data_IF_255498783868
#
_entry.id   IF_255498783868
#
_cell.length_a   1.000
_cell.length_b   1.000
_cell.length_c   1.000
_cell.angle_alpha   90.00
_cell.angle_beta   90.00
_cell.angle_gamma   90.00
#
_symmetry.space_group_name_H-M   'P 1'
#
loop_
_entity.id
_entity.type
_entity.pdbx_description
1 polymer ?
#
# COMPACT_ATOMS: atom_id res chain seq x y z
N UNK A 1 16.96 2.63 8.62
CA UNK A 1 15.35 2.08 9.32
C UNK A 1 14.20 1.82 7.97
N UNK A 2 14.49 2.77 7.35
CA UNK A 2 13.80 3.14 6.00
C UNK A 2 13.87 1.59 5.14
N UNK A 3 15.08 1.54 4.90
CA UNK A 3 15.58 0.23 4.12
C UNK A 3 15.27 -0.99 4.57
N UNK A 4 14.97 -1.48 6.31
CA UNK A 4 14.44 -2.63 6.73
C UNK A 4 12.98 -2.35 6.55
N UNK A 5 12.12 -0.83 6.45
CA UNK A 5 10.63 -1.18 6.27
C UNK A 5 10.29 -1.40 4.25
N UNK A 6 11.17 -0.81 3.96
CA UNK A 6 11.38 -1.09 2.41
C UNK A 6 11.28 -2.56 2.40
N UNK A 7 12.25 -3.48 3.06
CA UNK A 7 12.30 -4.95 3.30
C UNK A 7 11.57 -5.60 3.50
N UNK A 8 10.29 -5.03 4.37
CA UNK A 8 9.51 -5.64 4.71
C UNK A 8 8.17 -6.16 4.03
N UNK A 9 7.89 -4.10 3.11
CA UNK A 9 6.92 -4.21 1.93
C UNK A 9 7.48 -5.46 0.90
N UNK A 10 8.64 -5.40 0.65
CA UNK A 10 8.87 -5.86 -0.70
C UNK A 10 8.75 -7.41 0.18
N UNK A 11 9.43 -7.84 1.10
CA UNK A 11 8.91 -9.42 1.80
C UNK A 11 7.26 -9.52 1.46
N UNK A 12 6.38 -8.86 1.72
CA UNK A 12 5.00 -9.23 1.88
C UNK A 12 4.31 -9.21 0.51
N UNK A 13 4.97 -8.09 -0.44
CA UNK A 13 4.24 -8.03 -2.38
C UNK A 13 4.96 -9.35 -2.42
N UNK A 14 6.14 -10.09 -2.37
CA UNK A 14 6.86 -11.64 -2.71
C UNK A 14 5.46 -12.21 -2.08
N UNK A 15 5.69 -12.47 -0.86
CA UNK A 15 4.45 -13.31 -0.36
C UNK A 15 3.33 -13.10 -1.35
N UNK A 16 2.48 -12.52 -1.99
CA UNK A 16 1.47 -12.52 -2.78
C UNK A 16 1.93 -12.51 -4.14
N UNK A 17 3.01 -12.18 -4.26
CA UNK A 17 3.26 -12.12 -5.67
C UNK A 17 3.35 -14.01 -6.27
N UNK A 18 3.96 -14.68 -4.89
CA UNK A 18 4.35 -15.87 -5.10
C UNK A 18 3.50 -16.82 -4.68
N UNK A 19 1.99 -16.49 -4.38
CA UNK A 19 0.82 -17.20 -4.10
C UNK A 19 0.63 -18.19 -5.34
N UNK A 20 0.55 -19.67 -4.77
CA UNK A 20 0.36 -21.01 -5.90
C UNK A 20 -1.43 -20.34 -6.68
N UNK A 21 -1.00 -20.69 -7.83
CA UNK A 21 -2.72 -20.14 -8.93
C UNK A 21 -2.52 -21.38 -10.08
N UNK A 22 -4.45 -21.41 -10.07
CA UNK A 22 -4.32 -22.91 -10.79
C UNK A 22 -4.63 -22.32 -12.32
N UNK A 23 -3.75 -22.36 -13.69
CA UNK A 23 -4.59 -21.92 -14.92
C UNK A 23 -4.02 -22.83 -15.40
N UNK A 24 -5.31 -22.62 -16.92
CA UNK A 24 -5.65 -23.71 -18.18
C UNK A 24 -4.51 -23.36 -19.10
N UNK A 25 -2.99 -24.15 -19.17
CA UNK A 25 -2.16 -23.92 -20.47
C UNK A 25 -1.73 -25.25 -20.63
N UNK A 26 -1.87 -25.57 -22.07
CA UNK A 26 -1.23 -26.38 -22.80
C UNK A 26 -2.55 -27.70 -22.77
N UNK A 27 -3.51 -26.85 -22.74
CA UNK A 27 -4.53 -27.95 -22.01
C UNK A 27 -5.06 -29.07 -20.92
N UNK A 28 -3.83 -28.62 -19.81
CA UNK A 28 -3.72 -28.94 -18.54
C UNK A 28 -4.36 -27.78 -17.99
N UNK A 29 -4.52 -28.35 -16.44
CA UNK A 29 -4.64 -27.46 -14.79
C UNK A 29 -3.38 -27.51 -14.59
N UNK A 30 -2.60 -25.88 -14.75
CA UNK A 30 -0.99 -26.50 -14.12
C UNK A 30 -1.25 -25.00 -13.11
N UNK A 31 -0.30 -25.04 -11.86
CA UNK A 31 0.13 -24.79 -10.85
C UNK A 31 0.81 -24.01 -11.21
N UNK A 32 0.81 -22.42 -11.27
CA UNK A 32 2.03 -21.36 -10.95
C UNK A 32 1.84 -20.39 -9.83
N UNK A 33 3.33 -19.30 -10.14
CA UNK A 33 2.90 -18.34 -9.11
C UNK A 33 2.18 -17.50 -9.76
N UNK A 34 1.62 -16.55 -9.08
CA UNK A 34 0.67 -15.35 -9.57
C UNK A 34 1.30 -14.55 -10.02
N UNK A 35 2.17 -13.91 -9.90
CA UNK A 35 2.96 -13.22 -10.57
C UNK A 35 3.57 -13.61 -12.58
N UNK A 36 3.37 -14.90 -12.64
CA UNK A 36 3.31 -15.12 -13.98
C UNK A 36 2.17 -15.49 -14.83
N UNK A 37 0.78 -14.70 -14.07
CA UNK A 37 -0.23 -14.60 -14.77
C UNK A 37 -0.08 -13.89 -16.27
N UNK A 38 -0.80 -14.14 -17.14
CA UNK A 38 -0.40 -13.25 -18.69
C UNK A 38 -2.17 -13.16 -18.52
N UNK A 39 -2.24 -12.03 -19.47
CA UNK A 39 -3.38 -11.24 -20.08
C UNK A 39 -4.06 -12.30 -20.90
N UNK A 40 -5.44 -12.97 -21.00
CA UNK A 40 -5.84 -14.06 -21.91
C UNK A 40 -5.62 -15.42 -21.19
N UNK A 41 -4.45 -15.62 -19.78
CA UNK A 41 -5.36 -17.04 -19.36
C UNK A 41 -6.49 -17.32 -18.59
N UNK A 42 -6.54 -18.29 -18.53
CA UNK A 42 -7.79 -18.64 -18.06
C UNK A 42 -7.21 -19.31 -16.74
N UNK A 43 -7.69 -18.60 -15.83
CA UNK A 43 -7.79 -19.04 -14.25
C UNK A 43 -8.72 -19.42 -13.66
N UNK A 44 -8.60 -20.45 -12.55
CA UNK A 44 -9.30 -21.40 -11.62
C UNK A 44 -8.80 -20.66 -10.31
N UNK A 45 -9.93 -20.58 -9.91
CA UNK A 45 -10.20 -19.94 -8.34
C UNK A 45 -11.07 -20.88 -7.12
N UNK A 46 -10.79 -21.44 -6.65
CA UNK A 46 -11.13 -22.38 -5.36
C UNK A 46 -12.29 -21.43 -4.42
N UNK A 47 -12.68 -21.91 -4.03
CA UNK A 47 -13.66 -21.09 -2.65
C UNK A 47 -12.52 -20.82 -1.41
N UNK A 48 -13.12 -19.63 -0.97
CA UNK A 48 -12.12 -18.91 -0.01
C UNK A 48 -10.88 -18.53 -0.41
N UNK A 49 -10.31 -18.39 -2.01
CA UNK A 49 -9.36 -18.16 -2.24
C UNK A 49 -9.58 -16.15 -2.56
N UNK A 50 -8.58 -15.67 -2.46
CA UNK A 50 -8.43 -14.64 -3.40
C UNK A 50 -8.09 -14.49 -4.67
N UNK A 51 -8.94 -13.43 -5.24
CA UNK A 51 -8.50 -13.49 -7.17
C UNK A 51 -7.19 -12.70 -6.94
N UNK A 52 -6.13 -13.33 -7.80
CA UNK A 52 -4.63 -12.94 -7.96
C UNK A 52 -4.72 -11.76 -8.89
N UNK A 53 -5.60 -11.78 -9.76
CA UNK A 53 -5.52 -10.61 -11.08
C UNK A 53 -7.54 -10.62 -11.34
N UNK A 54 -7.36 -9.29 -12.06
CA UNK A 54 -8.94 -8.41 -12.68
C UNK A 54 -9.38 -9.67 -13.66
N UNK A 55 -10.58 -10.93 -13.31
CA UNK A 55 -10.69 -11.87 -14.25
C UNK A 55 -11.98 -11.30 -14.95
N UNK A 56 -12.55 -11.56 -15.82
CA UNK A 56 -13.90 -11.61 -16.50
C UNK A 56 -14.56 -13.27 -16.42
N UNK A 57 -15.26 -13.34 -15.71
CA UNK A 57 -16.19 -14.64 -15.25
C UNK A 57 -16.79 -15.26 -16.86
N UNK A 58 -16.07 -16.60 -16.70
CA UNK A 58 -16.45 -17.63 -17.71
C UNK A 58 -17.33 -18.72 -17.50
N UNK A 59 -17.59 -19.12 -16.49
CA UNK A 59 -18.48 -20.01 -15.73
C UNK A 59 -18.31 -19.94 -14.64
N UNK A 60 -18.90 -20.96 -13.39
CA UNK A 60 -18.98 -21.02 -12.14
C UNK A 60 -19.68 -22.63 -11.91
N UNK A 61 -19.35 -23.06 -10.73
CA UNK A 61 -20.14 -24.52 -10.43
C UNK A 61 -21.91 -23.96 -10.46
N UNK A 62 -22.18 -23.35 -10.53
CA UNK A 62 -23.10 -22.80 -10.34
C UNK A 62 -24.02 -22.79 -11.68
N UNK A 63 -24.76 -23.30 -12.01
CA UNK A 63 -25.70 -23.81 -13.54
C UNK A 63 -26.12 -22.53 -13.82
N UNK A 64 -26.63 -21.52 -13.44
CA UNK A 64 -26.64 -19.90 -13.86
C UNK A 64 -25.20 -19.54 -13.90
N UNK A 65 -24.21 -19.72 -14.13
CA UNK A 65 -23.16 -18.85 -13.62
C UNK A 65 -22.79 -17.53 -13.10
N UNK A 66 -23.32 -18.07 -11.73
CA UNK A 66 -23.60 -16.75 -10.49
C UNK A 66 -21.93 -17.43 -9.84
N UNK A 67 -21.47 -16.21 -8.80
CA UNK A 67 -20.62 -16.82 -7.88
C UNK A 67 -20.63 -15.78 -6.82
N UNK A 68 -20.49 -15.28 -5.53
CA UNK A 68 -20.61 -14.51 -4.36
C UNK A 68 -19.12 -14.60 -4.29
N UNK A 69 -18.81 -13.03 -3.86
CA UNK A 69 -17.50 -12.20 -3.67
C UNK A 69 -17.97 -11.62 -2.77
N UNK A 70 -17.00 -11.11 -2.12
CA UNK A 70 -16.47 -10.38 -0.79
C UNK A 70 -15.60 -9.15 -1.27
N UNK A 71 -15.56 -7.78 -1.09
CA UNK A 71 -14.96 -7.18 -1.66
C UNK A 71 -14.49 -6.54 -0.53
N UNK A 72 -14.74 -7.06 1.00
CA UNK A 72 -13.85 -6.45 2.15
C UNK A 72 -12.49 -6.37 2.11
N UNK A 73 -11.51 -6.67 1.56
CA UNK A 73 -10.45 -6.39 1.54
C UNK A 73 -10.07 -5.06 0.26
N UNK A 74 -10.87 -4.63 -0.92
CA UNK A 74 -11.03 -3.77 -1.24
C UNK A 74 -11.26 -1.89 -0.82
N UNK A 75 -13.09 -2.42 -0.55
CA UNK A 75 -13.59 -1.15 0.23
C UNK A 75 -14.47 -1.37 1.27
N UNK A 76 -14.27 -2.51 2.29
CA UNK A 76 -14.08 -3.10 3.68
C UNK A 76 -15.73 -3.45 3.61
N UNK A 77 -16.62 -3.60 2.54
CA UNK A 77 -17.98 -4.13 2.35
C UNK A 77 -18.00 -5.75 2.27
N UNK A 78 -18.56 -5.74 3.61
CA UNK A 78 -18.94 -7.45 4.00
C UNK A 78 -19.83 -8.05 3.50
N UNK A 79 -21.28 -7.71 2.79
CA UNK A 79 -22.25 -8.19 2.07
C UNK A 79 -21.42 -9.10 0.91
N UNK A 80 -22.17 -9.72 0.61
CA UNK A 80 -21.55 -11.02 -0.65
C UNK A 80 -22.34 -10.01 -1.74
N UNK A 81 -21.23 -9.45 -2.81
CA UNK A 81 -22.23 -8.89 -3.83
C UNK A 81 -22.08 -10.21 -4.76
N UNK A 82 -23.16 -10.62 -5.80
CA UNK A 82 -23.55 -11.83 -6.94
C UNK A 82 -22.60 -11.17 -7.88
N UNK A 83 -21.78 -11.87 -8.73
CA UNK A 83 -21.58 -11.20 -9.92
C UNK A 83 -21.97 -12.78 -10.96
N UNK A 84 -22.13 -13.05 -12.25
CA UNK A 84 -22.09 -13.48 -13.19
C UNK A 84 -21.52 -13.63 -14.28
N UNK A 85 -21.33 -14.95 -14.99
CA UNK A 85 -20.89 -14.79 -16.43
C UNK A 85 -21.72 -14.50 -17.14
N UNK A 86 -21.34 -14.55 -18.54
CA UNK A 86 -22.37 -14.21 -19.78
C UNK A 86 -23.01 -15.81 -20.25
N UNK A 87 -24.32 -16.10 -20.31
CA UNK A 87 -25.21 -16.74 -20.08
C UNK A 87 -24.41 -18.13 -21.70
N UNK A 88 -23.60 -17.30 -22.53
CA UNK A 88 -23.09 -17.67 -23.90
C UNK A 88 -21.74 -18.78 -23.20
N UNK A 89 -21.20 -18.48 -22.19
CA UNK A 89 -20.23 -19.08 -21.43
C UNK A 89 -20.38 -19.98 -20.24
N UNK A 90 -21.12 -19.74 -19.06
CA UNK A 90 -22.05 -20.87 -18.12
C UNK A 90 -21.64 -21.82 -18.61
N UNK A 91 -21.65 -22.90 -19.54
CA UNK A 91 -21.81 -24.16 -19.66
C UNK A 91 -20.22 -24.97 -19.73
N UNK A 92 -19.44 -24.11 -19.89
CA UNK A 92 -17.79 -24.36 -19.95
C UNK A 92 -17.43 -24.41 -18.52
N UNK A 93 -17.84 -25.16 -17.98
CA UNK A 93 -17.14 -26.09 -16.25
C UNK A 93 -16.40 -27.09 -15.95
N UNK A 94 -15.95 -27.76 -17.49
CA UNK A 94 -14.57 -28.58 -17.39
C UNK A 94 -13.77 -27.93 -18.61
N UNK A 95 -12.34 -28.46 -18.32
CA UNK A 95 -11.20 -27.63 -19.09
C UNK A 95 -11.24 -28.95 -20.56
N UNK A 96 -11.76 -29.72 -21.01
CA UNK A 96 -12.22 -30.06 -22.31
C UNK A 96 -13.00 -29.23 -22.89
N UNK A 97 -14.16 -28.81 -22.49
CA UNK A 97 -15.31 -27.37 -22.87
C UNK A 97 -14.32 -26.48 -23.37
N UNK A 98 -13.98 -26.08 -21.75
CA UNK A 98 -13.06 -24.69 -22.32
C UNK A 98 -12.00 -24.67 -23.04
N UNK A 99 -11.56 -25.65 -23.68
CA UNK A 99 -10.46 -25.99 -24.74
C UNK A 99 -11.31 -25.31 -25.96
N UNK A 100 -12.64 -25.75 -26.05
CA UNK A 100 -13.17 -25.70 -27.33
C UNK A 100 -13.88 -24.15 -27.40
N UNK A 101 -13.43 -23.34 -26.82
CA UNK A 101 -14.22 -21.63 -26.41
C UNK A 101 -13.19 -20.75 -27.13
N UNK A 102 -13.48 -20.60 -28.24
CA UNK A 102 -13.57 -19.04 -29.47
C UNK A 102 -13.79 -17.91 -28.66
N UNK A 103 -12.79 -17.37 -27.80
CA UNK A 103 -13.62 -15.74 -27.36
C UNK A 103 -12.64 -15.12 -27.29
N UNK A 104 -12.84 -13.64 -27.65
CA UNK A 104 -11.93 -12.63 -28.10
C UNK A 104 -12.65 -11.69 -26.96
N UNK A 105 -12.45 -10.99 -25.89
CA UNK A 105 -12.61 -10.05 -24.63
C UNK A 105 -11.69 -8.23 -25.29
N UNK A 106 -13.01 -7.59 -25.59
CA UNK A 106 -12.42 -6.19 -25.63
C UNK A 106 -12.46 -5.97 -24.66
N UNK A 107 -11.96 -4.85 -23.57
CA UNK A 107 -12.37 -4.01 -22.71
C UNK A 107 -11.43 -2.67 -22.77
N UNK A 108 -12.55 -1.18 -21.87
CA UNK A 108 -11.51 0.05 -21.79
C UNK A 108 -9.84 -0.39 -21.38
N UNK A 109 -9.50 0.92 -21.49
CA UNK A 109 -8.55 0.94 -21.27
C UNK A 109 -8.27 0.60 -19.26
N UNK A 110 -7.25 0.81 -18.36
CA UNK A 110 -7.15 0.35 -17.09
C UNK A 110 -7.18 1.59 -16.88
N UNK A 111 -8.49 1.41 -15.42
CA UNK A 111 -9.07 2.94 -14.92
C UNK A 111 -9.51 2.67 -13.33
N UNK A 112 -9.30 3.90 -12.24
CA UNK A 112 -8.97 3.60 -11.17
C UNK A 112 -10.46 3.26 -10.85
N UNK A 113 -11.74 3.47 -10.88
CA UNK A 113 -12.96 2.99 -10.57
C UNK A 113 -13.41 2.17 -10.97
N UNK A 114 -13.46 1.03 -9.40
CA UNK A 114 -13.31 0.32 -8.84
C UNK A 114 -15.23 -0.05 -9.69
N UNK A 115 -15.94 0.30 -9.61
CA UNK A 115 -17.35 0.12 -10.27
C UNK A 115 -17.63 0.16 -11.27
N UNK A 116 -16.60 0.84 -12.18
CA UNK A 116 -17.45 0.99 -13.65
C UNK A 116 -15.84 -0.09 -14.39
N UNK A 117 -16.61 -0.75 -15.20
CA UNK A 117 -16.66 -1.98 -16.40
C UNK A 117 -17.06 -1.72 -17.32
N UNK A 118 -16.25 -1.55 -18.43
CA UNK A 118 -17.02 -1.24 -20.26
C UNK A 118 -16.34 -2.32 -21.30
N UNK A 119 -17.09 -3.80 -21.06
CA UNK A 119 -16.06 -4.53 -22.22
C UNK A 119 -17.23 -5.25 -23.22
N UNK A 120 -16.60 -6.17 -23.91
CA UNK A 120 -17.68 -7.21 -24.87
C UNK A 120 -16.30 -8.27 -24.81
N UNK A 121 -17.38 -9.41 -25.09
CA UNK A 121 -16.92 -10.68 -25.50
C UNK A 121 -17.31 -10.98 -27.20
N UNK A 122 -16.56 -11.29 -27.95
CA UNK A 122 -17.40 -12.05 -28.80
C UNK A 122 -16.77 -13.52 -29.16
N UNK A 123 -17.73 -14.28 -29.50
CA UNK A 123 -17.60 -15.68 -28.81
C UNK A 123 -17.64 -16.41 -30.47
N UNK A 124 -16.88 -16.97 -30.91
CA UNK A 124 -16.96 -17.78 -32.56
C UNK A 124 -17.26 -19.41 -32.24
N UNK A 125 -17.48 -19.61 -33.10
CA UNK A 125 -17.98 -21.33 -33.53
C UNK A 125 -16.71 -22.01 -34.08
N UNK A 126 -16.16 -21.02 -34.76
CA UNK A 126 -15.09 -21.27 -35.33
C UNK A 126 -14.38 -20.01 -35.49
N UNK A 127 -13.10 -19.92 -36.10
CA UNK A 127 -12.03 -18.40 -35.73
C UNK A 127 -12.45 -17.16 -36.99
N UNK A 128 -13.56 -17.52 -37.85
CA UNK A 128 -13.78 -16.23 -38.77
C UNK A 128 -15.57 -16.58 -38.73
N UNK A 129 -16.14 -17.27 -37.56
CA UNK A 129 -17.54 -17.48 -37.61
C UNK A 129 -18.32 -16.84 -36.38
N UNK A 130 -18.63 -15.77 -35.78
CA UNK A 130 -19.19 -14.82 -35.04
C UNK A 130 -20.19 -15.65 -34.60
N UNK A 131 -20.88 -16.18 -33.26
CA UNK A 131 -21.78 -16.66 -32.77
C UNK A 131 -22.58 -15.73 -32.00
N UNK A 132 -21.72 -15.21 -31.22
CA UNK A 132 -22.48 -14.16 -30.00
C UNK A 132 -21.75 -13.11 -29.75
N UNK A 133 -21.95 -11.37 -29.37
CA UNK A 133 -21.30 -10.93 -29.17
C UNK A 133 -22.57 -10.45 -27.63
N UNK A 134 -21.76 -10.19 -26.74
CA UNK A 134 -22.39 -9.62 -25.57
C UNK A 134 -21.30 -8.41 -24.54
N UNK A 135 -22.04 -7.77 -24.20
CA UNK A 135 -21.65 -6.71 -23.52
C UNK A 135 -21.28 -7.08 -21.99
N UNK A 136 -20.64 -6.68 -21.41
CA UNK A 136 -19.65 -6.65 -19.76
C UNK A 136 -20.07 -5.55 -19.49
N UNK A 137 -20.47 -6.12 -18.41
CA UNK A 137 -20.53 -4.50 -17.53
C UNK A 137 -19.60 -5.05 -15.82
N UNK A 138 -19.89 -4.47 -14.75
CA UNK A 138 -19.21 -4.59 -13.56
C UNK A 138 -19.43 -6.03 -13.00
N UNK A 139 -20.78 -6.36 -13.02
CA UNK A 139 -20.99 -7.51 -12.48
C UNK A 139 -20.32 -8.80 -13.45
N UNK A 140 -19.66 -8.50 -14.42
CA UNK A 140 -18.78 -9.63 -15.18
C UNK A 140 -17.27 -9.83 -14.58
N UNK A 141 -16.90 -8.81 -13.75
CA UNK A 141 -15.44 -8.58 -13.67
C UNK A 141 -15.24 -9.02 -12.17
N UNK A 142 -14.25 -9.93 -12.08
CA UNK A 142 -13.80 -10.04 -10.93
C UNK A 142 -12.41 -9.53 -10.33
N UNK A 143 -12.61 -8.56 -8.99
CA UNK A 143 -11.69 -8.08 -9.32
C UNK A 143 -10.16 -8.41 -7.86
N UNK A 144 -8.82 -8.41 -8.67
CA UNK A 144 -7.99 -8.56 -7.53
C UNK A 144 -7.99 -8.16 -6.27
N UNK A 145 -7.52 -9.15 -5.09
CA UNK A 145 -7.62 -8.98 -3.79
C UNK A 145 -9.18 -8.83 -3.44
N UNK A 146 -10.63 -9.17 -4.03
CA UNK A 146 -11.54 -9.83 -3.78
C UNK A 146 -11.64 -11.37 -3.32
N UNK A 147 -12.44 -11.70 -2.76
CA UNK A 147 -12.27 -13.44 -2.14
C UNK A 147 -13.86 -14.15 -2.82
N UNK A 148 -13.33 -15.02 -3.49
CA UNK A 148 -15.20 -16.11 -3.58
C UNK A 148 -15.51 -16.54 -2.45
N UNK A 149 -16.56 -16.63 -2.47
CA UNK A 149 -17.50 -17.38 -0.96
C UNK A 149 -18.64 -17.83 -1.72
N UNK A 150 -19.56 -18.91 -1.02
CA UNK A 150 -20.71 -19.91 -1.30
C UNK A 150 -20.51 -20.28 -2.81
N UNK A 151 -19.19 -20.56 -2.91
CA UNK A 151 -18.98 -20.89 -4.79
C UNK A 151 -17.76 -22.26 -4.62
N UNK A 152 -17.78 -23.24 -4.96
CA UNK A 152 -16.81 -23.94 -5.10
C UNK A 152 -15.84 -23.54 -6.00
N UNK A 153 -15.94 -22.92 -7.56
CA UNK A 153 -14.92 -22.63 -7.90
C UNK A 153 -15.26 -21.82 -9.08
N UNK A 154 -14.54 -20.90 -9.86
CA UNK A 154 -14.93 -20.48 -10.99
C UNK A 154 -14.28 -20.92 -11.87
N UNK A 155 -13.93 -20.56 -13.32
CA UNK A 155 -13.59 -19.62 -14.35
C UNK A 155 -13.44 -18.57 -14.14
N UNK A 156 -12.48 -17.92 -15.30
CA UNK A 156 -11.78 -16.38 -15.03
C UNK A 156 -11.11 -16.38 -16.33
N UNK A 157 -10.94 -15.64 -17.02
CA UNK A 157 -10.12 -15.06 -17.95
C UNK A 157 -9.12 -13.81 -17.63
N UNK A 158 -7.95 -13.40 -17.56
CA UNK A 158 -6.99 -12.81 -17.06
C UNK A 158 -7.37 -11.56 -18.02
N UNK A 159 -8.48 -10.29 -17.58
CA UNK A 159 -7.94 -9.03 -18.39
C UNK A 159 -7.06 -7.78 -17.82
N UNK A 160 -6.51 -7.64 -16.96
CA UNK A 160 -5.94 -6.95 -16.35
C UNK A 160 -4.95 -7.41 -15.41
N UNK A 161 -3.86 -7.60 -15.43
CA UNK A 161 -2.45 -7.99 -14.43
C UNK A 161 -1.60 -6.84 -14.52
N UNK A 162 -0.97 -7.52 -12.90
CA UNK A 162 -0.33 -6.38 -12.15
C UNK A 162 -0.44 -5.34 -11.65
N UNK A 163 0.54 -4.19 -11.89
CA UNK A 163 0.01 -3.04 -11.97
C UNK A 163 -1.24 -2.21 -12.62
N UNK A 164 -1.72 -2.68 -13.63
CA UNK A 164 -3.27 -2.21 -14.06
C UNK A 164 -4.30 -2.62 -13.33
N UNK A 165 -4.12 -4.08 -12.61
CA UNK A 165 -5.14 -4.08 -11.75
C UNK A 165 -5.46 -2.72 -11.40
N UNK A 166 -7.42 -3.01 -11.14
CA UNK A 166 -7.71 -1.83 -10.76
C UNK A 166 -7.84 -1.22 -9.06
N UNK A 167 -7.10 -2.40 -8.63
CA UNK A 167 -6.81 -2.50 -6.98
C UNK A 167 -5.39 -2.03 -7.02
N UNK A 168 -4.33 -1.72 -7.97
CA UNK A 168 -3.04 -1.67 -7.85
C UNK A 168 -2.85 -0.04 -8.29
N UNK A 169 -4.53 0.09 -9.35
CA UNK A 169 -4.39 1.71 -9.97
C UNK A 169 -5.04 2.60 -8.55
N UNK A 170 -5.23 1.77 -7.54
CA UNK A 170 -5.60 2.73 -6.47
C UNK A 170 -4.81 2.65 -5.38
N UNK A 171 -3.48 1.81 -5.33
CA UNK A 171 -2.99 2.06 -4.89
C UNK A 171 -1.86 3.02 -4.81
N UNK A 172 -2.05 4.00 -3.52
CA UNK A 172 -1.23 5.44 -4.00
C UNK A 172 -0.22 4.80 -3.94
N UNK A 173 1.81 5.00 -4.27
CA UNK A 173 2.98 4.94 -4.18
C UNK A 173 2.88 6.34 -2.91
N UNK A 174 3.12 5.65 -1.62
CA UNK A 174 2.89 6.52 -0.40
C UNK A 174 4.32 7.52 -0.84
N UNK A 175 3.69 8.61 -1.14
CA UNK A 175 4.73 9.84 -0.87
C UNK A 175 5.36 9.86 0.81
N UNK A 176 6.60 9.94 0.96
CA UNK A 176 7.26 9.77 2.31
C UNK A 176 6.25 10.74 2.93
N UNK A 177 5.70 10.53 4.08
CA UNK A 177 5.33 11.29 4.40
C UNK A 177 6.21 11.94 5.94
N UNK A 178 6.01 12.99 5.88
CA UNK A 178 7.37 13.88 6.63
C UNK A 178 6.60 14.40 8.15
N UNK A 179 7.45 14.25 9.50
CA UNK A 179 6.68 13.91 10.27
C UNK A 179 6.58 15.30 10.43
N UNK A 180 5.62 16.18 11.77
CA UNK A 180 5.51 17.91 12.24
C UNK A 180 6.85 17.90 12.65
N UNK A 181 7.98 16.88 13.67
CA UNK A 181 8.74 16.79 14.11
C UNK A 181 9.89 17.39 13.31
N UNK A 182 10.08 17.02 12.02
CA UNK A 182 11.25 17.13 11.16
C UNK A 182 11.03 18.11 10.89
N UNK A 183 9.64 18.75 10.68
CA UNK A 183 9.35 20.19 10.08
C UNK A 183 9.96 21.41 11.15
N UNK A 184 9.17 21.19 12.43
CA UNK A 184 9.85 21.74 13.44
C UNK A 184 11.47 21.45 13.89
N UNK A 185 12.35 20.66 13.75
CA UNK A 185 13.53 20.61 13.96
C UNK A 185 14.35 21.83 12.60
N UNK A 186 13.62 21.44 11.66
CA UNK A 186 14.29 22.57 10.60
C UNK A 186 13.87 24.15 10.74
N UNK A 187 13.04 24.18 11.93
CA UNK A 187 12.78 25.58 12.08
C UNK A 187 13.28 25.53 13.24
N UNK A 188 13.91 25.22 14.14
CA UNK A 188 14.87 25.63 15.31
C UNK A 188 16.38 25.17 14.82
N UNK A 189 16.73 24.62 13.84
CA UNK A 189 18.50 24.29 13.28
C UNK A 189 18.53 25.73 12.66
N UNK A 190 17.62 26.21 11.65
CA UNK A 190 17.97 26.76 10.97
C UNK A 190 18.61 28.81 11.38
N UNK A 191 17.80 29.21 12.50
CA UNK A 191 18.29 30.08 13.10
C UNK A 191 19.29 29.91 14.43
N UNK A 192 19.46 28.59 14.47
CA UNK A 192 20.69 28.26 15.13
C UNK A 192 22.08 28.26 14.69
N UNK A 193 21.79 27.80 13.60
CA UNK A 193 22.86 27.54 12.37
C UNK A 193 23.22 29.08 12.49
N UNK A 194 22.30 30.10 12.34
CA UNK A 194 22.62 31.62 11.47
C UNK A 194 23.13 32.58 12.84
N UNK A 195 22.72 32.41 14.18
CA UNK A 195 23.15 32.79 15.06
C UNK A 195 25.21 31.97 15.29
N UNK A 196 24.84 30.73 15.32
CA UNK A 196 26.49 30.64 15.17
C UNK A 196 27.31 31.05 13.86
N UNK A 197 26.63 31.24 12.98
CA UNK A 197 27.57 31.43 11.65
C UNK A 197 27.77 32.76 12.08
N UNK A 198 27.19 33.81 12.48
CA UNK A 198 26.82 35.15 12.89
C UNK A 198 28.19 35.09 14.03
N UNK A 199 27.86 34.23 15.51
CA UNK A 199 29.50 34.86 16.65
C UNK A 199 30.43 34.42 15.50
N UNK A 200 30.76 33.08 14.74
CA UNK A 200 32.12 33.18 13.99
C UNK A 200 32.27 34.64 13.56
N UNK A 201 31.95 34.94 12.67
CA UNK A 201 32.22 36.08 11.84
C UNK A 201 32.68 37.03 12.61
N UNK A 202 32.11 37.94 14.09
CA UNK A 202 32.14 38.32 15.10
C UNK A 202 33.76 38.08 15.76
N UNK A 203 33.85 37.33 16.22
CA UNK A 203 34.88 36.56 16.42
C UNK A 203 36.32 36.84 15.19
N UNK A 204 35.76 36.26 14.05
CA UNK A 204 37.02 36.96 13.22
C UNK A 204 37.54 37.67 12.82
N UNK A 205 36.05 39.19 12.91
CA UNK A 205 36.45 39.99 12.82
C UNK A 205 37.16 40.43 14.17
N UNK A 206 37.40 40.36 15.29
CA UNK A 206 37.94 40.65 16.85
C UNK A 206 39.25 40.23 16.21
N UNK A 207 39.61 38.73 15.98
CA UNK A 207 40.83 38.70 15.71
C UNK A 207 41.85 39.23 15.14
N UNK A 208 40.81 39.84 13.96
CA UNK A 208 41.22 40.65 12.42
C UNK A 208 42.06 42.02 12.73
N UNK A 209 41.22 42.72 13.70
CA UNK A 209 40.84 43.85 14.44
C UNK A 209 42.23 44.07 15.43
N UNK A 210 42.18 42.76 16.38
CA UNK A 210 43.39 42.80 17.65
C UNK A 210 44.73 43.08 16.35
N UNK A 211 44.73 41.69 15.90
CA UNK A 211 46.22 41.61 14.96
C UNK A 211 46.25 42.70 14.28
N UNK A 212 45.73 43.02 13.34
CA UNK A 212 45.92 44.68 12.84
C UNK A 212 46.09 46.12 14.14
N UNK A 213 45.64 46.07 15.54
CA UNK A 213 46.47 47.05 15.91
C UNK A 213 47.78 46.83 16.76
N UNK A 214 47.68 45.24 17.10
CA UNK A 214 48.65 44.89 17.80
C UNK A 214 50.29 45.53 16.88
N UNK A 215 50.02 45.50 15.88
CA UNK A 215 51.28 45.66 15.11
C UNK A 215 52.41 44.80 14.57
N UNK A 216 52.23 43.93 15.34
CA UNK A 216 53.41 42.88 15.55
C UNK A 216 53.21 41.71 15.40
N UNK A 217 53.50 40.91 14.43
CA UNK A 217 53.53 39.65 14.44
C UNK A 217 54.59 38.45 15.81
N UNK A 218 54.19 38.22 16.35
CA UNK A 218 54.87 37.69 17.11
C UNK A 218 55.84 36.58 16.68
N UNK A 219 56.98 37.31 17.20
CA UNK A 219 58.11 36.43 16.65
C UNK A 219 58.16 35.10 17.04
N UNK A 220 57.41 34.37 17.25
CA UNK A 220 57.80 32.79 17.21
C UNK A 220 56.67 32.48 15.98
N UNK A 221 55.82 32.78 15.74
CA UNK A 221 54.93 33.09 14.39
C UNK A 221 55.77 33.18 12.98
N UNK A 222 56.45 32.29 12.61
CA UNK A 222 57.37 32.15 11.22
C UNK A 222 56.59 33.15 10.32
N UNK A 223 56.86 34.23 9.32
CA UNK A 223 56.73 34.97 7.83
C UNK A 223 55.98 33.45 7.60
N UNK A 224 54.86 33.97 6.95
CA UNK A 224 54.65 32.71 6.36
C UNK A 224 54.74 33.03 4.45
N UNK A 225 55.56 32.26 3.88
CA UNK A 225 56.17 31.91 2.81
C UNK A 225 55.38 32.00 1.28
N UNK A 226 53.79 32.07 1.52
CA UNK A 226 52.49 31.83 1.06
C UNK A 226 51.85 33.02 1.13
N UNK A 227 51.82 34.56 0.48
CA UNK A 227 51.20 35.50 0.62
C UNK A 227 50.17 34.86 -0.49
N UNK A 228 48.89 34.11 0.19
CA UNK A 228 47.61 34.05 -0.31
C UNK A 228 47.10 35.45 -0.77
N UNK A 229 46.21 35.97 -1.77
CA UNK A 229 45.38 36.88 -1.87
C UNK A 229 44.15 36.94 -0.55
N UNK A 230 43.86 38.03 -0.07
CA UNK A 230 43.40 38.45 1.08
C UNK A 230 41.71 37.74 0.95
N UNK A 231 41.68 37.47 -0.32
CA UNK A 231 39.95 36.69 -0.12
C UNK A 231 40.05 35.01 -0.09
N UNK A 232 41.61 34.55 -0.47
CA UNK A 232 41.70 33.17 -0.35
C UNK A 232 41.81 33.04 1.53
N UNK A 233 42.53 33.78 1.75
CA UNK A 233 43.37 33.80 3.09
C UNK A 233 41.82 33.81 3.93
N UNK A 234 40.72 34.71 3.90
CA UNK A 234 39.27 35.33 4.45
C UNK A 234 38.62 33.78 4.04
N UNK A 235 38.51 32.66 3.38
CA UNK A 235 38.20 31.72 2.76
C UNK A 235 38.70 30.67 3.57
N UNK A 236 39.93 30.51 3.65
CA UNK A 236 40.35 29.23 4.35
C UNK A 236 40.19 29.22 6.04
N UNK A 237 40.46 30.32 6.11
CA UNK A 237 39.85 31.24 7.71
C UNK A 237 38.13 30.70 7.88
N UNK A 238 37.36 31.51 6.98
CA UNK A 238 35.94 30.85 7.27
C UNK A 238 35.60 29.45 7.27
N UNK A 239 36.34 28.43 6.51
CA UNK A 239 35.89 27.26 6.70
C UNK A 239 36.17 26.52 7.47
N UNK A 240 38.11 27.06 8.09
CA UNK A 240 38.16 26.59 9.65
C UNK A 240 37.73 26.53 10.78
N UNK A 241 36.78 27.81 10.70
CA UNK A 241 35.91 28.23 11.86
C UNK A 241 34.90 27.32 11.21
N UNK A 242 34.11 27.04 10.38
CA UNK A 242 33.35 26.00 10.20
C UNK A 242 33.42 24.85 10.90
N UNK A 243 34.51 24.71 10.59
CA UNK A 243 34.77 22.81 10.74
C UNK A 243 34.82 23.54 12.77
N UNK A 244 35.65 24.03 13.00
CA UNK A 244 35.83 24.32 14.59
C UNK A 244 34.65 24.40 15.41
N UNK A 245 33.69 24.76 14.74
CA UNK A 245 32.34 25.09 14.98
C UNK A 245 30.77 23.92 14.73
N UNK A 246 31.51 23.09 13.80
CA UNK A 246 30.68 22.20 13.63
C UNK A 246 29.83 21.45 14.31
N UNK A 247 30.30 21.56 15.81
CA UNK A 247 29.55 20.59 16.83
C UNK A 247 28.27 21.43 17.04
N UNK A 248 27.72 22.60 16.94
CA UNK A 248 26.66 23.28 17.15
C UNK A 248 25.53 22.76 15.98
N UNK A 249 25.77 22.04 15.18
CA UNK A 249 25.14 21.29 14.08
C UNK A 249 25.06 20.11 15.05
N UNK A 250 23.92 19.33 15.57
CA UNK A 250 24.24 18.17 16.23
C UNK A 250 23.30 17.37 14.93
N UNK A 251 24.40 16.60 14.12
CA UNK A 251 24.44 15.54 13.08
C UNK A 251 23.91 14.40 13.65
N UNK A 252 24.40 14.21 14.98
CA UNK A 252 23.83 13.06 15.60
C UNK A 252 21.73 13.21 16.25
N UNK A 253 21.44 14.14 16.35
CA UNK A 253 20.13 14.79 16.67
C UNK A 253 19.65 13.82 15.63
N UNK A 254 19.67 13.81 14.58
CA UNK A 254 19.00 13.52 13.49
C UNK A 254 19.12 12.07 13.70
N UNK A 255 20.09 11.32 14.07
CA UNK A 255 20.61 9.62 13.99
C UNK A 255 19.86 9.40 15.13
N UNK A 256 19.70 10.01 16.56
CA UNK A 256 19.27 9.57 17.70
C UNK A 256 17.24 10.18 17.63
N UNK A 257 17.05 10.57 16.93
CA UNK A 257 15.30 10.94 16.49
C UNK A 257 15.05 9.63 16.05
N UNK A 258 15.62 9.25 14.89
CA UNK A 258 14.87 8.38 13.74
C UNK A 258 14.95 7.15 14.60
N UNK A 259 16.64 6.46 15.79
CA UNK A 259 16.64 5.44 16.53
C UNK A 259 15.89 5.70 17.01
N UNK A 260 15.04 6.32 18.29
CA UNK A 260 14.40 6.27 18.95
C UNK A 260 12.75 6.45 18.04
N UNK A 261 12.53 6.70 17.03
CA UNK A 261 11.28 6.74 16.13
C UNK A 261 11.08 5.04 16.28
N UNK A 262 12.38 4.56 15.55
CA UNK A 262 12.40 2.90 15.41
C UNK A 262 12.56 1.73 16.77
N UNK A 263 12.64 2.55 17.49
CA UNK A 263 12.58 1.56 19.09
C UNK A 263 11.13 1.57 19.67
N UNK A 264 10.68 2.58 19.53
CA UNK A 264 9.02 2.95 19.37
C UNK A 264 8.44 2.27 18.84
N UNK A 265 8.59 1.92 17.02
CA UNK A 265 7.47 1.00 16.61
C UNK A 265 7.73 -0.54 17.31
N UNK A 266 9.05 -1.02 17.55
CA UNK A 266 9.40 -2.42 17.80
C UNK A 266 8.31 -2.46 19.33
N UNK A 267 8.43 -1.02 20.15
CA UNK A 267 7.57 -1.29 21.34
C UNK A 267 5.91 -1.59 21.44
N UNK A 268 5.20 -0.43 19.92
CA UNK A 268 4.30 -0.98 19.69
C UNK A 268 3.72 -2.50 19.04
N UNK A 269 4.77 -2.81 18.76
CA UNK A 269 4.37 -4.46 17.78
C UNK A 269 4.80 -5.42 19.27
N UNK A 270 5.13 -5.45 20.19
CA UNK A 270 5.69 -6.31 21.13
C UNK A 270 4.74 -5.93 22.17
N UNK A 271 3.93 -5.04 22.39
CA UNK A 271 2.99 -4.95 23.36
C UNK A 271 1.77 -6.22 23.13
N UNK A 272 1.55 -6.74 24.35
CA UNK A 272 0.24 -7.84 24.90
C UNK A 272 -1.18 -7.17 24.71
N UNK A 273 -0.74 -6.27 25.13
CA UNK A 273 -2.31 -5.63 25.50
C UNK A 273 -2.99 -4.69 23.97
N UNK A 274 -2.29 -5.55 22.92
CA UNK A 274 -2.28 -4.79 21.27
C UNK A 274 -2.36 -6.20 20.48
N UNK A 275 -2.53 -7.43 21.35
CA UNK A 275 -2.87 -8.51 20.71
C UNK A 275 -4.04 -9.08 20.98
N UNK A 276 -4.45 -9.76 19.57
CA UNK A 276 -6.06 -10.65 19.35
C UNK A 276 -5.62 -11.90 19.28
N UNK A 277 -6.21 -12.33 20.38
CA UNK A 277 -6.23 -13.88 20.77
C UNK A 277 -7.26 -14.83 19.86
N UNK A 278 -8.22 -14.05 19.02
CA UNK A 278 -9.27 -14.76 18.27
C UNK A 278 -8.68 -15.40 16.62
N UNK A 279 -7.80 -14.35 16.39
CA UNK A 279 -7.54 -14.02 15.14
C UNK A 279 -5.65 -14.55 15.03
N UNK A 280 -5.31 -14.66 16.62
CA UNK A 280 -4.10 -15.28 16.14
C UNK A 280 -2.64 -13.43 15.71
N UNK A 281 -3.35 -12.27 15.72
CA UNK A 281 -2.61 -10.96 15.37
C UNK A 281 -2.35 -10.21 16.09
N UNK A 282 -0.83 -9.92 15.93
CA UNK A 282 0.10 -8.78 16.75
C UNK A 282 -0.12 -7.68 16.33
N UNK A 283 0.04 -6.16 16.79
CA UNK A 283 0.42 -5.13 16.69
C UNK A 283 1.47 -4.71 15.29
N UNK A 284 1.15 -4.10 14.16
CA UNK A 284 2.19 -3.60 13.37
C UNK A 284 2.20 -2.73 13.11
N UNK A 285 3.62 -2.13 13.18
CA UNK A 285 3.79 -1.17 12.95
C UNK A 285 4.31 -1.08 11.28
N UNK A 286 3.89 -0.18 10.24
CA UNK A 286 4.34 -0.23 9.36
C UNK A 286 5.37 0.57 8.17
N UNK A 287 5.50 1.68 9.62
CA UNK A 287 6.05 2.56 9.42
C UNK A 287 6.73 3.18 10.68
N UNK A 288 8.07 3.98 10.74
CA UNK A 288 8.46 4.29 12.47
C UNK A 288 8.50 5.83 12.30
N UNK A 289 7.93 6.22 11.30
CA UNK A 289 8.38 7.92 10.92
C UNK A 289 7.26 8.91 11.25
N UNK A 290 6.22 8.07 11.97
CA UNK A 290 4.83 8.66 12.27
C UNK A 290 4.37 8.38 13.50
N UNK A 291 5.47 7.36 14.87
CA UNK A 291 5.00 7.12 16.01
C UNK A 291 4.82 8.02 16.98
N UNK A 292 5.45 9.32 16.93
CA UNK A 292 5.17 10.91 17.27
C UNK A 292 3.89 11.21 17.31
N UNK A 293 3.31 11.16 16.43
CA UNK A 293 2.00 11.87 15.68
C UNK A 293 0.50 10.94 15.90
N UNK A 294 0.86 9.81 16.38
CA UNK A 294 -0.34 9.70 16.85
C UNK A 294 -0.75 9.67 18.56
N UNK A 295 0.49 10.82 19.02
CA UNK A 295 -0.68 11.15 20.21
C UNK A 295 -0.85 12.79 19.84
N UNK A 296 -0.83 13.27 18.85
CA UNK A 296 -0.96 14.52 18.25
C UNK A 296 -2.35 14.74 17.47
N UNK A 297 -3.27 13.65 17.34
CA UNK A 297 -4.56 13.67 16.44
C UNK A 297 -5.19 14.34 16.92
N UNK A 298 -6.02 15.21 16.29
CA UNK A 298 -6.80 15.84 16.43
C UNK A 298 -8.10 15.38 16.05
N UNK A 299 -8.22 14.75 14.96
CA UNK A 299 -9.70 14.50 14.40
C UNK A 299 -9.48 12.89 14.10
N UNK A 300 -10.15 11.71 14.56
CA UNK A 300 -10.58 10.33 14.05
C UNK A 300 -11.53 10.15 13.34
N UNK A 301 -10.76 9.68 12.64
CA UNK A 301 -12.16 9.51 10.95
C UNK A 301 -12.36 7.75 11.58
N UNK A 302 -13.46 7.37 11.42
CA UNK A 302 -13.71 5.86 11.81
C UNK A 302 -14.84 5.45 10.63
N UNK A 303 -14.28 4.00 9.85
CA UNK A 303 -15.85 3.36 9.38
C UNK A 303 -16.53 2.99 10.43
N UNK A 304 -18.24 2.79 10.09
CA UNK A 304 -18.39 2.23 10.72
C UNK A 304 -19.00 0.49 10.71
N UNK A 305 -18.91 0.46 9.47
CA UNK A 305 -19.17 -1.07 9.05
C UNK A 305 -17.71 -1.78 9.46
N UNK A 306 -17.27 -3.10 9.65
CA UNK A 306 -16.09 -3.47 10.26
C UNK A 306 -14.65 -2.73 10.92
N UNK A 307 -15.05 -1.84 11.50
CA UNK A 307 -14.77 -0.99 12.43
C UNK A 307 -15.19 -0.99 13.93
N UNK A 308 -15.90 -0.04 13.71
CA UNK A 308 -16.70 -0.31 15.08
C UNK A 308 -17.92 -1.55 15.19
N UNK A 309 -17.96 -2.05 14.39
CA UNK A 309 -18.98 -3.15 14.01
C UNK A 309 -18.77 -4.24 13.65
N UNK A 310 -19.11 -5.33 14.55
CA UNK A 310 -18.51 -7.07 13.43
C UNK A 310 -19.59 -6.85 13.04
N UNK A 311 -19.10 -7.80 11.94
CA UNK A 311 -19.96 -8.31 10.81
C UNK A 311 -20.92 -9.40 10.97
N UNK A 312 -21.48 -9.14 11.98
CA UNK A 312 -22.38 -10.03 12.46
C UNK A 312 -23.98 -9.60 12.73
N UNK A 313 -24.79 -10.26 12.19
CA UNK A 313 -26.29 -9.53 12.12
C UNK A 313 -27.21 -10.66 13.11
N UNK A 314 -27.00 -10.03 14.36
CA UNK A 314 -28.02 -10.70 15.37
C UNK A 314 -29.01 -10.65 15.11
N UNK A 315 -30.41 -10.92 14.78
CA UNK A 315 -31.89 -10.78 15.13
C UNK A 315 -31.93 -10.45 16.57
N UNK A 316 -32.59 -9.05 17.02
CA UNK A 316 -33.09 -9.20 18.39
C UNK A 316 -34.62 -9.19 18.68
N UNK A 317 -35.21 -8.16 17.73
CA UNK A 317 -36.71 -7.97 18.13
C UNK A 317 -37.16 -7.36 16.91
N UNK A 318 -38.79 -7.94 16.65
CA UNK A 318 -39.51 -7.16 15.52
C UNK A 318 -41.36 -6.31 16.04
N UNK A 319 -41.55 -5.96 15.33
CA UNK A 319 -42.87 -5.70 15.71
C UNK A 319 -43.94 -6.18 14.77
N UNK A 320 -44.55 -6.77 15.19
CA UNK A 320 -46.19 -7.78 14.37
C UNK A 320 -47.16 -7.42 14.80
N UNK A 321 -47.90 -6.02 14.02
CA UNK A 321 -49.38 -6.14 14.36
C UNK A 321 -49.49 -5.02 15.51
N UNK A 322 -48.04 -4.21 15.72
CA UNK A 322 -48.14 -3.50 16.85
C UNK A 322 -47.63 -3.92 18.40
N UNK A 323 -47.61 -5.49 18.65
CA UNK A 323 -47.24 -6.20 19.05
C UNK A 323 -45.34 -5.99 18.99
N UNK A 324 -45.00 -6.20 20.40
CA UNK A 324 -43.51 -6.12 20.15
C UNK A 324 -42.61 -8.06 20.50
N UNK A 325 -42.00 -8.35 19.60
CA UNK A 325 -41.39 -9.57 20.02
C UNK A 325 -40.29 -9.65 20.25
N UNK A 326 -39.52 -10.26 20.98
CA UNK A 326 -37.93 -10.68 21.62
C UNK A 326 -37.32 -12.12 21.06
N UNK A 327 -36.06 -11.97 20.30
CA UNK A 327 -35.69 -13.52 20.25
C UNK A 327 -35.33 -13.86 21.27
N UNK A 328 -35.28 -15.01 21.70
CA UNK A 328 -34.77 -15.81 23.17
C UNK A 328 -34.61 -17.24 22.68
N UNK A 329 -33.01 -17.51 22.10
CA UNK A 329 -32.96 -18.60 21.94
C UNK A 329 -34.05 -19.64 20.61
N UNK A 330 -33.77 -18.62 19.67
CA UNK A 330 -34.59 -18.94 18.22
C UNK A 330 -36.26 -19.29 18.51
N UNK A 331 -37.22 -18.38 19.42
CA UNK A 331 -37.98 -18.28 19.05
C UNK A 331 -38.47 -16.84 19.75
N UNK A 332 -39.72 -16.62 19.26
CA UNK A 332 -40.08 -15.27 19.52
C UNK A 332 -41.40 -14.89 20.55
N UNK A 333 -40.64 -14.19 21.62
CA UNK A 333 -41.59 -14.11 22.85
C UNK A 333 -42.22 -13.00 22.77
#
# INVERSE_FOLDING_TARGET
>A
MQGYEDWLRHKADNEVNKSPVHVIRQDELVEIMSQDIRVGDIVKVQSDESFPCDLVMLSSDDPEGNCHITTASLDGETNLKIHSSVPDTAHYNTIPELKGLYASIECQEPEPDLYRFVGRINIFKSPNEPVAVRTLGPLNILLRGARLKNTPYIYGVAVHTGQETKMALNSHTKLGKRSVIEKSMNTYLLPAVSIDQSINQSVRIDILVLVHRSHRQPWYVGEDPSKRPAFLEGLVDFLAFLVLFNYVIPISLYVTVEFQKFLGSIFISWDIEMYDEKNNLKAQANTSDLNEELGQIEYVFTDKTGTLTENEMCFRQCSIGGAQFEEYHGNLV
#
